data_IF_836178142210
#
_entry.id   IF_836178142210
#
_cell.length_a   1.000
_cell.length_b   1.000
_cell.length_c   1.000
_cell.angle_alpha   90.00
_cell.angle_beta   90.00
_cell.angle_gamma   90.00
#
_symmetry.space_group_name_H-M   'P 1'
#
loop_
_entity.id
_entity.type
_entity.pdbx_description
1 polymer ?
#
# COMPACT_ATOMS: atom_id res chain seq x y z
N UNK A 1 13.89 13.57 1.63
CA UNK A 1 13.88 13.66 2.55
C UNK A 1 14.35 12.79 4.08
N UNK A 2 14.47 11.61 3.68
CA UNK A 2 15.44 10.33 4.94
C UNK A 2 16.37 10.26 3.46
N UNK A 3 17.77 10.63 3.88
CA UNK A 3 19.02 9.78 3.28
C UNK A 3 19.08 8.62 3.14
N UNK A 4 19.89 7.80 2.07
CA UNK A 4 20.39 6.62 2.18
C UNK A 4 20.73 6.27 3.94
N UNK A 5 19.56 5.14 4.41
CA UNK A 5 20.01 4.60 5.85
C UNK A 5 21.05 3.59 5.62
N UNK A 6 22.26 3.87 6.07
CA UNK A 6 23.47 3.19 6.83
C UNK A 6 23.25 2.35 7.88
N UNK A 7 24.03 0.90 7.94
CA UNK A 7 23.84 -0.09 9.24
C UNK A 7 24.16 0.85 10.53
N UNK A 8 25.39 1.99 10.37
CA UNK A 8 25.99 2.83 11.67
C UNK A 8 24.55 4.09 12.09
N UNK A 9 23.53 4.43 11.41
CA UNK A 9 22.90 5.75 11.19
C UNK A 9 21.21 5.08 11.46
N UNK A 10 20.97 3.65 11.34
CA UNK A 10 19.60 3.06 11.42
C UNK A 10 18.76 3.25 12.75
N UNK A 11 19.38 4.14 14.05
CA UNK A 11 18.66 4.06 14.93
C UNK A 11 18.36 5.42 15.12
N UNK A 12 19.37 6.22 14.45
CA UNK A 12 19.17 7.85 14.08
C UNK A 12 18.12 7.96 13.27
N UNK A 13 17.72 7.34 12.12
CA UNK A 13 16.85 7.41 11.58
C UNK A 13 15.59 6.80 11.63
N UNK A 14 15.13 5.94 12.95
CA UNK A 14 14.10 5.10 13.34
C UNK A 14 13.78 6.61 14.22
N UNK A 15 14.24 7.11 14.47
CA UNK A 15 13.69 8.14 15.97
C UNK A 15 13.44 9.40 14.70
N UNK A 16 14.06 9.57 13.64
CA UNK A 16 13.31 10.62 12.70
C UNK A 16 12.09 10.53 11.85
N UNK A 17 12.11 9.49 11.99
CA UNK A 17 10.86 8.57 11.41
C UNK A 17 9.97 9.31 12.28
N UNK A 18 9.76 8.91 13.70
CA UNK A 18 8.64 9.69 14.91
C UNK A 18 8.46 11.01 14.66
N UNK A 19 9.62 12.02 14.68
CA UNK A 19 9.70 13.11 14.93
C UNK A 19 8.86 13.79 13.01
N UNK A 20 9.04 12.56 12.35
CA UNK A 20 8.34 13.46 10.91
C UNK A 20 7.15 13.30 10.81
N UNK A 21 6.35 14.43 10.48
CA UNK A 21 4.62 14.36 11.17
C UNK A 21 3.94 13.73 9.77
N UNK A 22 4.40 14.11 8.93
CA UNK A 22 3.84 13.09 7.38
C UNK A 22 3.83 11.45 7.55
N UNK A 23 5.48 10.94 8.31
CA UNK A 23 5.76 9.80 8.33
C UNK A 23 5.16 9.33 9.27
N UNK A 24 4.61 10.28 10.32
CA UNK A 24 3.53 9.49 11.38
C UNK A 24 2.34 9.48 11.01
N UNK A 25 2.27 10.22 10.49
CA UNK A 25 0.26 10.33 10.11
C UNK A 25 0.35 9.05 9.04
N UNK A 26 1.13 8.66 7.72
CA UNK A 26 0.91 7.40 6.93
C UNK A 26 1.51 6.44 7.89
N UNK A 27 2.09 6.12 8.92
CA UNK A 27 2.33 5.24 9.66
C UNK A 27 1.15 4.62 10.57
N UNK A 28 0.33 6.28 10.94
CA UNK A 28 -1.24 5.95 11.97
C UNK A 28 -2.32 5.74 10.66
N UNK A 29 -1.99 5.97 9.71
CA UNK A 29 -3.25 5.39 8.64
C UNK A 29 -2.84 4.12 8.49
N UNK A 30 -1.46 3.47 7.88
CA UNK A 30 -1.15 2.13 8.02
C UNK A 30 -1.65 1.52 8.95
N UNK A 31 -1.92 1.77 10.62
CA UNK A 31 -1.98 0.97 11.41
C UNK A 31 -3.34 1.04 11.37
N UNK A 32 -4.53 2.11 11.19
CA UNK A 32 -5.53 2.10 10.89
C UNK A 32 -6.25 0.95 10.02
N UNK A 33 -5.65 0.92 9.02
CA UNK A 33 -5.83 0.08 7.85
C UNK A 33 -5.99 -1.66 8.41
N UNK A 34 -4.64 -1.71 8.86
CA UNK A 34 -3.89 -2.70 9.22
C UNK A 34 -5.38 -3.92 10.23
N UNK A 35 -5.76 -2.78 10.78
CA UNK A 35 -6.62 -3.25 11.90
C UNK A 35 -8.20 -3.55 10.89
N UNK A 36 -8.14 -2.51 10.28
CA UNK A 36 -9.83 -2.98 9.44
C UNK A 36 -9.45 -4.19 8.53
N UNK A 37 -8.55 -4.24 8.05
CA UNK A 37 -7.84 -5.83 7.68
C UNK A 37 -7.98 -6.96 7.88
N UNK A 38 -7.53 -6.92 9.18
CA UNK A 38 -7.95 -7.93 10.30
C UNK A 38 -9.47 -8.05 11.02
N UNK A 39 -10.46 -6.72 10.70
CA UNK A 39 -11.52 -7.45 11.18
C UNK A 39 -12.27 -7.70 9.82
N UNK A 40 -11.97 -7.06 9.06
CA UNK A 40 -12.37 -7.94 7.63
C UNK A 40 -12.37 -9.34 7.36
N UNK A 41 -11.02 -9.56 7.57
CA UNK A 41 -10.74 -11.23 7.30
C UNK A 41 -11.91 -11.78 8.72
N UNK A 42 -11.95 -11.18 9.47
CA UNK A 42 -13.05 -11.68 10.31
C UNK A 42 -14.44 -11.82 9.80
N UNK A 43 -14.78 -11.32 9.11
CA UNK A 43 -16.14 -11.19 8.08
C UNK A 43 -16.18 -12.02 6.78
N UNK A 44 -15.14 -11.89 6.43
CA UNK A 44 -14.92 -12.64 4.66
C UNK A 44 -14.10 -13.73 4.47
N UNK A 45 -13.95 -14.66 3.72
CA UNK A 45 -13.31 -15.73 3.39
C UNK A 45 -11.64 -14.98 2.71
N UNK A 46 -10.81 -15.17 3.16
CA UNK A 46 -9.28 -15.00 2.94
C UNK A 46 -9.25 -14.56 1.22
N UNK A 47 -9.98 -15.69 0.77
CA UNK A 47 -9.89 -16.02 -0.98
C UNK A 47 -10.73 -14.70 -1.84
N UNK A 48 -11.53 -14.11 -0.57
CA UNK A 48 -12.38 -12.58 -1.30
C UNK A 48 -11.64 -11.79 -0.63
N UNK A 49 -10.92 -11.40 0.17
CA UNK A 49 -9.99 -10.42 0.77
C UNK A 49 -9.14 -10.15 0.15
N UNK A 50 -8.12 -11.34 -0.25
CA UNK A 50 -7.09 -10.80 -1.11
C UNK A 50 -7.21 -9.61 -2.66
N UNK A 51 -8.45 -10.61 -3.21
CA UNK A 51 -8.44 -9.52 -4.42
C UNK A 51 -9.21 -8.49 -3.78
N UNK A 52 -9.63 -7.80 -3.09
CA UNK A 52 -10.21 -6.63 -2.54
C UNK A 52 -9.11 -5.90 -2.08
N UNK A 53 -7.92 -6.36 -1.46
CA UNK A 53 -6.82 -5.29 -1.05
C UNK A 53 -5.90 -5.14 -2.21
N UNK A 54 -5.76 -6.34 -3.49
CA UNK A 54 -5.45 -5.75 -4.85
C UNK A 54 -6.16 -4.77 -5.49
N UNK A 55 -7.42 -4.13 -5.47
CA UNK A 55 -7.68 -3.08 -5.64
C UNK A 55 -7.45 -1.85 -5.58
N UNK A 56 -7.45 -2.51 -4.37
CA UNK A 56 -6.50 -1.02 -3.60
C UNK A 56 -5.05 -0.82 -3.33
N UNK A 57 -4.55 -1.32 -4.12
CA UNK A 57 -3.21 -1.22 -4.69
C UNK A 57 -3.55 0.17 -5.91
N UNK A 58 -4.54 -0.10 -6.86
CA UNK A 58 -5.47 1.31 -7.77
C UNK A 58 -4.94 2.68 -7.01
N UNK A 59 -5.93 2.43 -5.73
CA UNK A 59 -6.28 3.33 -5.50
C UNK A 59 -4.83 4.27 -4.79
N UNK A 60 -3.68 3.21 -4.63
CA UNK A 60 -2.33 4.02 -3.92
C UNK A 60 -1.61 4.58 -5.29
N UNK A 61 -1.69 4.01 -6.44
CA UNK A 61 -0.67 4.65 -7.91
C UNK A 61 -1.62 5.84 -7.96
N UNK A 62 -3.02 6.04 -7.70
CA UNK A 62 -3.49 6.81 -8.26
C UNK A 62 -3.43 8.01 -7.24
N UNK A 63 -3.30 7.88 -5.99
CA UNK A 63 -2.83 9.09 -5.22
C UNK A 63 -1.23 8.90 -5.08
N UNK A 64 -0.50 7.75 -5.53
CA UNK A 64 1.28 8.39 -5.96
C UNK A 64 0.88 9.42 -6.97
N UNK A 65 0.32 9.19 -7.69
CA UNK A 65 0.32 10.17 -9.15
C UNK A 65 -0.04 11.58 -8.98
N UNK A 66 -1.60 11.63 -8.19
CA UNK A 66 -2.49 13.20 -7.85
C UNK A 66 -1.62 13.52 -6.41
N UNK A 67 -0.87 13.22 -5.32
CA UNK A 67 -1.04 13.59 -4.21
C UNK A 67 1.08 13.62 -4.51
N UNK A 68 2.08 12.54 -4.96
CA UNK A 68 3.20 12.47 -4.56
C UNK A 68 3.94 12.78 -6.27
N UNK A 69 3.27 13.24 -7.17
CA UNK A 69 3.42 13.49 -8.39
C UNK A 69 4.21 12.49 -9.12
N UNK A 70 4.66 11.26 -8.51
CA UNK A 70 5.42 10.30 -9.14
C UNK A 70 4.99 10.23 -11.07
N UNK A 71 6.50 9.98 -11.38
CA UNK A 71 5.85 9.66 -12.82
C UNK A 71 5.72 8.09 -12.53
N UNK A 72 4.43 7.49 -13.14
CA UNK A 72 3.82 6.15 -13.57
C UNK A 72 5.00 5.40 -14.39
N UNK A 73 5.76 4.87 -14.80
CA UNK A 73 6.12 3.90 -16.17
C UNK A 73 5.32 3.41 -16.58
N UNK A 74 4.68 3.33 -17.99
CA UNK A 74 3.98 2.81 -18.59
C UNK A 74 4.20 1.29 -18.35
N UNK A 75 5.09 0.75 -17.78
CA UNK A 75 4.90 -1.12 -17.22
C UNK A 75 4.92 -0.86 -16.16
N UNK A 76 4.91 0.07 -15.14
CA UNK A 76 3.49 -0.20 -13.73
C UNK A 76 2.02 -0.68 -14.40
N UNK A 77 1.82 0.52 -15.58
CA UNK A 77 0.24 0.13 -15.83
C UNK A 77 -0.32 -0.85 -16.63
N UNK A 78 0.42 -1.68 -17.22
CA UNK A 78 0.17 -3.04 -17.17
C UNK A 78 0.42 -3.93 -16.35
N UNK A 79 1.42 -3.93 -15.69
CA UNK A 79 1.69 -4.78 -14.18
C UNK A 79 0.11 -4.45 -13.88
N UNK A 80 -0.24 -3.35 -13.62
CA UNK A 80 -1.91 -2.73 -12.91
C UNK A 80 -2.92 -3.31 -13.58
N UNK A 81 -2.97 -3.45 -14.77
CA UNK A 81 -4.24 -4.16 -15.89
C UNK A 81 -3.97 -5.80 -15.52
N UNK A 82 -2.86 -6.46 -15.35
CA UNK A 82 -2.66 -7.66 -15.29
C UNK A 82 -3.15 -8.29 -13.85
N UNK A 83 -2.79 -7.25 -13.26
CA UNK A 83 -3.62 -7.70 -11.29
C UNK A 83 -5.16 -7.47 -11.55
N UNK A 84 -5.47 -6.66 -11.96
CA UNK A 84 -7.27 -5.98 -12.24
C UNK A 84 -7.79 -7.38 -12.74
N UNK A 85 -6.96 -7.76 -14.12
CA UNK A 85 -7.87 -9.02 -14.73
C UNK A 85 -7.49 -10.43 -13.78
N UNK A 86 -6.25 -10.66 -13.15
CA UNK A 86 -5.45 -11.55 -12.54
C UNK A 86 -7.53 -11.66 -10.90
N UNK A 87 -7.66 -10.69 -10.76
CA UNK A 87 -8.57 -10.29 -9.91
C UNK A 87 -10.16 -10.39 -10.28
N UNK A 88 -10.43 -9.66 -11.29
CA UNK A 88 -11.48 -10.24 -12.18
C UNK A 88 -11.73 -11.67 -11.96
N UNK A 89 -10.38 -12.84 -12.92
CA UNK A 89 -10.80 -14.17 -12.40
C UNK A 89 -10.89 -14.77 -11.37
N UNK A 90 -9.94 -14.32 -10.23
CA UNK A 90 -10.28 -14.40 -8.83
C UNK A 90 -11.63 -14.81 -8.19
N UNK A 91 -12.19 -13.47 -8.57
CA UNK A 91 -13.57 -13.52 -8.28
C UNK A 91 -14.62 -13.83 -9.37
N UNK A 92 -14.76 -14.10 -10.20
CA UNK A 92 -15.62 -15.02 -11.11
C UNK A 92 -16.01 -15.66 -11.07
N UNK A 93 -15.09 -16.70 -10.47
CA UNK A 93 -15.07 -18.01 -9.80
C UNK A 93 -15.83 -18.41 -8.42
N UNK A 94 -16.41 -17.61 -8.06
CA UNK A 94 -17.33 -17.41 -7.09
C UNK A 94 -18.74 -16.91 -7.17
#
# INVERSE_FOLDING_TARGET
KLGKVDAGNAISHILSIVTTPELLLGLTCYGIGAVAYILLLTRINLSVAAPAVSIGYIFSVLLGYFVLKETIPLTRVFGLGLIVTGVILVVWRK
#
